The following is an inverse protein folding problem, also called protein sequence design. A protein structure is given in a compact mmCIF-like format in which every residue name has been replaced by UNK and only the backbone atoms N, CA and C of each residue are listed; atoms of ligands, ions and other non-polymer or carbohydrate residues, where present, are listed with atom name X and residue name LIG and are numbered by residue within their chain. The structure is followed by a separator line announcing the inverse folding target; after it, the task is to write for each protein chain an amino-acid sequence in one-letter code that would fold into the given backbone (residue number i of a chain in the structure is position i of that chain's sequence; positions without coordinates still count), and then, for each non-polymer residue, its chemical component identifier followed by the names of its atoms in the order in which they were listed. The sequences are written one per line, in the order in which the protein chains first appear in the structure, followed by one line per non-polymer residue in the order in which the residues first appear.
data_IF_627459664022
#
_entry.id   IF_627459664022
#
_cell.length_a   1.000
_cell.length_b   1.000
_cell.length_c   1.000
_cell.angle_alpha   90.00
_cell.angle_beta   90.00
_cell.angle_gamma   90.00
#
_symmetry.space_group_name_H-M   'P 1'
#
loop_
_entity.id
_entity.type
_entity.pdbx_description
1 polymer ?
#
# COMPACT_ATOMS: atom_id res chain seq x y z
N UNK A 1 -19.71 15.61 3.79
CA UNK A 1 -18.89 16.77 4.01
C UNK A 1 -17.70 15.88 5.30
N UNK A 2 -16.92 16.47 5.59
CA UNK A 2 -15.42 16.34 6.76
C UNK A 2 -16.24 16.25 8.11
N UNK A 3 -17.17 16.84 8.34
CA UNK A 3 -17.69 17.37 9.57
C UNK A 3 -18.72 16.12 10.01
N UNK A 4 -19.76 15.47 8.41
CA UNK A 4 -20.19 14.63 8.92
C UNK A 4 -19.29 13.20 9.05
N UNK A 5 -18.11 12.88 8.47
CA UNK A 5 -17.22 11.78 8.64
C UNK A 5 -16.59 11.87 10.25
N UNK A 6 -16.32 12.84 10.88
CA UNK A 6 -15.86 13.42 12.17
C UNK A 6 -17.15 12.65 13.16
N UNK A 7 -18.31 12.86 12.90
CA UNK A 7 -19.67 12.74 13.41
C UNK A 7 -19.80 11.17 13.74
N UNK A 8 -18.80 10.25 12.79
CA UNK A 8 -18.98 8.68 12.69
C UNK A 8 -17.95 7.93 13.54
N UNK A 9 -18.33 7.58 14.76
CA UNK A 9 -17.51 6.61 15.75
C UNK A 9 -17.22 5.32 15.02
N UNK A 10 -15.81 4.95 14.49
CA UNK A 10 -14.84 3.68 14.09
C UNK A 10 -14.90 2.84 15.15
N UNK A 11 -15.80 2.84 16.27
CA UNK A 11 -15.24 2.06 17.89
C UNK A 11 -14.63 2.59 18.56
N UNK A 12 -15.23 2.53 19.78
CA UNK A 12 -14.16 3.05 20.99
C UNK A 12 -14.49 4.42 21.15
N UNK A 13 -15.04 5.09 20.74
CA UNK A 13 -15.24 6.47 20.15
C UNK A 13 -14.10 7.24 19.60
N UNK A 14 -13.69 6.26 18.60
CA UNK A 14 -12.65 6.73 17.83
C UNK A 14 -13.23 7.60 16.57
N UNK A 15 -13.00 8.36 16.16
CA UNK A 15 -12.90 9.72 14.83
C UNK A 15 -12.62 8.91 13.55
N UNK A 16 -13.02 8.80 12.33
CA UNK A 16 -12.12 8.71 11.11
C UNK A 16 -10.66 9.75 11.05
N UNK A 17 -9.65 9.63 10.95
CA UNK A 17 -8.65 10.89 10.92
C UNK A 17 -8.41 11.03 9.25
N UNK A 18 -8.19 12.50 9.05
CA UNK A 18 -7.59 13.24 8.22
C UNK A 18 -6.27 12.11 7.83
N UNK A 19 -5.43 12.43 6.75
CA UNK A 19 -4.27 12.21 6.55
C UNK A 19 -2.97 13.40 7.00
N UNK A 20 -3.81 14.60 7.26
CA UNK A 20 -3.15 15.38 8.02
C UNK A 20 -2.97 14.82 9.67
N UNK A 21 -3.96 14.40 10.19
CA UNK A 21 -4.16 14.07 11.37
C UNK A 21 -3.32 12.74 11.78
N UNK A 22 -3.03 11.93 10.41
CA UNK A 22 -2.12 10.74 10.78
C UNK A 22 -0.99 11.26 10.24
N UNK A 23 -0.45 12.17 9.84
CA UNK A 23 1.04 12.31 9.97
C UNK A 23 1.33 13.22 11.00
N UNK A 24 0.46 14.54 11.30
CA UNK A 24 0.67 14.68 13.18
C UNK A 24 1.03 13.62 13.92
N UNK A 25 0.46 12.54 14.36
CA UNK A 25 0.50 11.69 15.08
C UNK A 25 1.37 10.67 14.93
N UNK A 26 1.89 10.22 13.80
CA UNK A 26 2.89 9.48 13.62
C UNK A 26 3.86 10.17 13.21
N UNK A 27 3.79 11.70 12.89
CA UNK A 27 5.47 11.94 12.94
C UNK A 27 6.27 11.44 11.57
N UNK A 28 7.66 11.43 11.60
CA UNK A 28 8.26 10.34 10.96
C UNK A 28 8.81 9.37 11.27
N UNK A 29 8.02 8.74 12.37
CA UNK A 29 9.14 7.27 13.24
C UNK A 29 8.25 5.85 12.30
N UNK A 30 7.12 6.09 11.46
CA UNK A 30 7.24 4.88 10.49
C UNK A 30 6.82 5.67 9.40
N UNK A 31 6.94 4.65 8.32
CA UNK A 31 7.08 4.56 7.15
C UNK A 31 5.33 4.14 6.88
N UNK A 32 4.65 4.69 5.67
CA UNK A 32 3.18 4.78 5.59
C UNK A 32 3.05 4.42 4.08
N UNK A 33 2.09 3.46 3.71
CA UNK A 33 1.95 3.39 2.75
C UNK A 33 -0.03 4.06 2.21
N UNK A 34 0.51 4.87 1.79
CA UNK A 34 -1.01 5.80 1.41
C UNK A 34 -1.16 4.91 0.26
N UNK A 35 -2.80 4.61 -0.10
CA UNK A 35 -3.46 3.94 -0.50
C UNK A 35 -4.44 4.66 -1.61
N UNK A 36 -4.14 5.32 -2.51
CA UNK A 36 -4.86 6.05 -3.46
C UNK A 36 -6.17 5.73 -3.62
N UNK A 37 -7.54 5.38 -3.39
CA UNK A 37 -8.95 5.08 -3.47
C UNK A 37 -10.06 6.26 -4.11
N UNK A 38 -10.03 6.16 -5.51
CA UNK A 38 -11.05 6.51 -6.14
C UNK A 38 -12.23 6.00 -6.92
N UNK A 39 -12.36 5.06 -6.61
CA UNK A 39 -13.16 4.04 -8.01
C UNK A 39 -14.48 4.59 -8.33
N UNK A 40 -15.02 5.58 -7.41
CA UNK A 40 -16.07 6.11 -7.91
C UNK A 40 -16.13 7.56 -8.50
N UNK A 41 -14.93 7.78 -7.93
CA UNK A 41 -14.91 8.97 -8.37
C UNK A 41 -13.92 9.69 -9.33
N UNK A 42 -14.01 9.14 -10.67
CA UNK A 42 -12.68 9.55 -11.34
C UNK A 42 -12.13 10.98 -11.54
N UNK A 43 -12.58 12.35 -11.56
CA UNK A 43 -12.05 13.13 -11.62
C UNK A 43 -12.31 14.10 -10.37
N UNK A 44 -11.84 13.95 -8.94
CA UNK A 44 -12.28 14.87 -8.25
C UNK A 44 -10.50 15.20 -7.32
N UNK A 45 -9.55 15.05 -8.32
CA UNK A 45 -8.47 15.87 -7.78
C UNK A 45 -7.91 14.56 -6.92
N UNK A 46 -8.14 13.62 -6.38
CA UNK A 46 -7.55 13.36 -5.01
C UNK A 46 -6.20 12.76 -4.95
N UNK A 47 -5.58 12.57 -6.15
CA UNK A 47 -3.76 12.50 -6.07
C UNK A 47 -3.22 13.75 -5.91
N UNK A 48 -3.63 14.83 -6.44
CA UNK A 48 -3.08 16.26 -6.22
C UNK A 48 -3.46 16.84 -4.68
N UNK A 49 -4.47 16.47 -3.99
CA UNK A 49 -5.01 17.13 -2.74
C UNK A 49 -4.05 16.14 -1.65
N UNK A 50 -3.45 14.62 -2.12
CA UNK A 50 -2.88 13.97 -1.00
C UNK A 50 -1.75 14.74 -1.43
N UNK A 51 -1.22 15.05 -2.32
CA UNK A 51 0.28 15.53 -2.80
C UNK A 51 0.67 16.46 -1.90
N UNK A 52 -0.57 17.48 -2.41
CA UNK A 52 -0.42 18.90 -1.36
C UNK A 52 -0.21 18.59 0.31
N UNK A 53 -1.10 17.67 0.94
CA UNK A 53 -0.62 17.39 2.17
C UNK A 53 0.74 16.55 2.75
N UNK A 54 0.88 15.72 1.80
CA UNK A 54 2.81 15.14 1.70
C UNK A 54 3.63 15.89 1.87
N UNK A 55 3.59 16.91 0.92
CA UNK A 55 4.47 18.33 1.17
C UNK A 55 4.51 19.25 1.69
N UNK A 56 3.13 19.35 2.73
CA UNK A 56 3.01 20.40 3.51
C UNK A 56 3.72 19.47 5.13
N UNK A 57 3.60 18.20 4.99
CA UNK A 57 3.94 18.00 6.27
C UNK A 57 6.00 17.25 6.05
N UNK A 58 6.58 17.15 5.10
CA UNK A 58 7.59 16.83 4.43
C UNK A 58 7.57 15.54 4.56
N UNK A 59 6.67 14.77 4.74
CA UNK A 59 6.95 13.24 4.42
C UNK A 59 7.19 12.30 3.23
N UNK A 60 7.76 12.56 2.20
CA UNK A 60 8.22 12.23 0.78
C UNK A 60 8.94 11.52 1.14
N UNK A 61 9.83 11.26 1.67
CA UNK A 61 10.88 10.66 2.11
C UNK A 61 10.10 9.00 2.47
N UNK A 62 9.31 9.67 3.56
CA UNK A 62 8.42 8.04 4.48
C UNK A 62 7.82 7.86 4.59
N UNK A 63 6.75 7.86 2.91
CA UNK A 63 5.70 7.22 2.15
C UNK A 63 6.32 6.67 0.68
N UNK A 64 5.02 5.57 0.60
CA UNK A 64 4.69 4.60 -0.39
C UNK A 64 3.63 5.24 -1.05
N UNK A 65 3.03 5.43 -2.04
CA UNK A 65 2.48 5.86 -2.58
C UNK A 65 1.65 3.71 -3.30
N UNK A 66 0.08 3.77 -3.11
CA UNK A 66 -0.10 2.46 -3.47
C UNK A 66 -1.47 2.67 -4.37
N UNK A 67 -2.10 2.22 -5.40
CA UNK A 67 -3.25 1.46 -6.13
C UNK A 67 -3.96 0.81 -6.83
N UNK A 68 -5.11 0.05 -6.56
CA UNK A 68 -5.24 -0.69 -7.76
C UNK A 68 -5.42 0.24 -9.07
N UNK A 69 -5.68 1.66 -9.56
CA UNK A 69 -5.89 2.05 -10.38
C UNK A 69 -4.57 2.80 -10.88
N UNK A 70 -3.89 2.26 -12.23
CA UNK A 70 -2.50 2.67 -12.79
C UNK A 70 -2.62 3.95 -13.05
N UNK A 71 -3.52 4.48 -13.54
CA UNK A 71 -3.85 6.27 -13.97
C UNK A 71 -3.20 6.80 -12.40
N UNK A 72 -3.61 6.69 -11.46
CA UNK A 72 -3.15 7.66 -9.80
C UNK A 72 -1.99 7.21 -9.84
N UNK A 73 -1.24 6.27 -9.92
CA UNK A 73 -0.10 5.97 -9.67
C UNK A 73 1.01 6.41 -10.77
N UNK A 74 0.66 7.01 -12.03
CA UNK A 74 1.00 7.94 -13.17
C UNK A 74 0.74 9.04 -12.75
N UNK A 75 -0.22 9.36 -12.18
CA UNK A 75 -0.45 11.07 -11.74
C UNK A 75 0.46 11.57 -10.76
N UNK A 76 0.43 10.50 -9.95
CA UNK A 76 1.45 10.93 -8.63
C UNK A 76 3.09 10.46 -8.71
N UNK A 77 3.82 10.05 -9.65
CA UNK A 77 4.88 10.29 -10.15
C UNK A 77 5.20 11.09 -11.12
N UNK A 78 3.95 11.93 -11.63
CA UNK A 78 4.46 13.23 -12.15
C UNK A 78 4.50 14.70 -11.41
N UNK A 79 3.90 14.35 -10.19
CA UNK A 79 3.81 14.82 -9.16
C UNK A 79 5.11 14.91 -8.20
N UNK A 80 5.32 13.82 -7.69
CA UNK A 80 6.29 13.81 -6.69
C UNK A 80 6.97 12.34 -7.09
N UNK A 81 7.92 12.42 -8.04
CA UNK A 81 8.87 11.57 -8.90
C UNK A 81 9.58 10.35 -8.06
N UNK A 82 10.14 10.76 -7.16
CA UNK A 82 10.75 10.54 -6.17
C UNK A 82 10.52 9.90 -4.68
N UNK A 83 9.01 9.50 -4.47
CA UNK A 83 8.11 8.63 -3.72
C UNK A 83 7.85 7.33 -4.42
N UNK A 84 7.78 6.36 -4.06
CA UNK A 84 8.36 5.05 -4.11
C UNK A 84 6.76 4.98 -4.45
N UNK A 85 6.19 4.09 -5.84
CA UNK A 85 5.19 3.53 -5.90
C UNK A 85 4.77 2.14 -6.25
N UNK A 86 3.38 1.36 -5.32
CA UNK A 86 3.04 0.00 -5.35
C UNK A 86 2.15 -0.19 -6.06
N UNK A 87 1.40 -1.18 -7.04
CA UNK A 87 0.49 -1.59 -7.41
C UNK A 87 -0.28 -2.88 -6.77
N UNK A 88 -1.08 -2.35 -6.65
CA UNK A 88 -2.33 -3.40 -6.11
C UNK A 88 -3.12 -4.15 -6.90
N UNK A 89 -2.87 -5.65 -7.07
CA UNK A 89 -3.49 -6.57 -7.75
C UNK A 89 -4.40 -7.09 -7.11
N UNK A 90 -5.70 -7.10 -7.88
CA UNK A 90 -6.52 -8.11 -6.97
C UNK A 90 -6.17 -9.77 -7.94
N UNK A 91 -7.23 -10.38 -6.82
CA UNK A 91 -7.59 -12.00 -7.44
C UNK A 91 -8.49 -12.35 -8.39
N UNK A 92 -7.93 -11.56 -9.43
CA UNK A 92 -8.99 -11.79 -11.15
C UNK A 92 -8.21 -12.36 -12.20
N UNK A 93 -8.63 -11.69 -13.68
CA UNK A 93 -7.36 -12.13 -14.65
C UNK A 93 -6.95 -10.93 -14.64
N UNK A 94 -7.74 -9.59 -14.93
CA UNK A 94 -6.85 -8.29 -14.91
C UNK A 94 -5.85 -8.15 -13.66
N UNK A 95 -5.92 -8.97 -12.71
CA UNK A 95 -5.07 -8.84 -11.69
C UNK A 95 -4.15 -9.61 -12.44
N UNK A 96 -4.06 -10.82 -12.40
CA UNK A 96 -3.19 -11.76 -13.45
C UNK A 96 -2.53 -11.04 -14.36
N UNK A 97 -2.63 -10.43 -15.79
CA UNK A 97 -2.37 -9.88 -16.25
C UNK A 97 -1.38 -8.54 -16.05
N UNK A 98 -1.92 -7.68 -15.22
CA UNK A 98 -1.07 -6.53 -14.25
C UNK A 98 0.06 -7.38 -13.77
N UNK A 99 -0.23 -8.13 -13.07
CA UNK A 99 1.10 -8.89 -12.13
C UNK A 99 2.15 -9.56 -12.80
N UNK A 100 1.84 -10.29 -14.18
CA UNK A 100 2.47 -11.07 -14.75
C UNK A 100 3.19 -10.29 -15.77
N UNK A 101 2.47 -9.55 -16.83
CA UNK A 101 2.78 -8.79 -18.04
C UNK A 101 3.28 -7.40 -17.86
N UNK A 102 2.56 -6.51 -17.05
CA UNK A 102 2.16 -4.96 -17.09
C UNK A 102 3.10 -4.75 -16.18
N UNK A 103 3.37 -5.15 -14.90
CA UNK A 103 4.13 -4.57 -13.87
C UNK A 103 5.78 -4.33 -14.67
N UNK A 104 6.15 -4.50 -15.48
CA UNK A 104 7.08 -5.10 -15.46
C UNK A 104 7.77 -3.66 -16.46
N UNK A 105 6.55 -3.75 -17.12
CA UNK A 105 6.53 -2.18 -17.87
C UNK A 105 6.11 -0.84 -17.09
N UNK A 106 5.76 -1.05 -16.49
CA UNK A 106 5.59 0.36 -15.38
C UNK A 106 6.30 0.38 -14.34
N UNK A 107 6.64 1.80 -13.98
CA UNK A 107 7.25 2.11 -12.95
C UNK A 107 6.80 2.77 -11.91
N UNK A 108 6.86 1.21 -10.93
CA UNK A 108 6.59 0.76 -9.92
C UNK A 108 7.84 0.64 -9.09
N UNK A 109 7.72 0.38 -7.72
CA UNK A 109 8.71 0.13 -6.94
C UNK A 109 8.67 -1.07 -6.15
N UNK A 110 7.11 -1.18 -5.73
CA UNK A 110 6.38 -2.13 -5.59
C UNK A 110 5.25 -2.96 -5.74
N UNK A 111 5.35 -4.25 -6.07
CA UNK A 111 3.56 -5.08 -6.56
C UNK A 111 3.44 -5.53 -4.64
N UNK A 112 1.90 -5.38 -4.77
CA UNK A 112 1.00 -5.23 -3.27
C UNK A 112 0.28 -6.36 -4.23
N UNK A 113 0.17 -7.75 -4.57
CA UNK A 113 -0.73 -8.89 -4.69
C UNK A 113 -1.46 -9.23 -3.61
N UNK A 114 -2.88 -9.92 -3.71
CA UNK A 114 -3.45 -10.70 -3.25
C UNK A 114 -2.72 -11.55 -2.48
N UNK A 115 -2.87 -11.94 -1.59
CA UNK A 115 -1.93 -13.14 -0.95
C UNK A 115 -2.18 -14.89 -1.52
N UNK A 116 -3.48 -14.50 -2.06
CA UNK A 116 -4.06 -15.79 -2.69
C UNK A 116 -3.27 -16.07 -4.00
N UNK A 117 -3.03 -14.75 -4.63
CA UNK A 117 -1.88 -15.18 -5.60
C UNK A 117 -0.47 -14.91 -5.58
N UNK A 118 -0.17 -14.82 -4.28
CA UNK A 118 1.81 -14.75 -4.27
C UNK A 118 2.23 -15.98 -4.15
N UNK A 119 3.30 -16.16 -4.47
CA UNK A 119 3.98 -17.63 -4.66
C UNK A 119 5.16 -16.97 -4.57
N UNK A 120 5.87 -18.19 -4.50
CA UNK A 120 7.57 -18.38 -4.30
C UNK A 120 8.36 -17.47 -5.76
N UNK A 121 7.36 -18.32 -6.90
CA UNK A 121 8.22 -17.76 -8.38
C UNK A 121 7.63 -16.55 -8.28
N UNK A 122 6.85 -15.55 -8.62
CA UNK A 122 6.45 -14.35 -8.66
C UNK A 122 7.31 -13.54 -7.48
N UNK A 123 7.59 -13.96 -6.29
CA UNK A 123 8.27 -13.18 -5.17
C UNK A 123 9.39 -12.90 -6.22
N UNK A 124 10.40 -13.87 -6.40
CA UNK A 124 11.49 -14.35 -6.39
C UNK A 124 11.64 -13.36 -7.83
N UNK A 125 10.70 -13.70 -9.00
CA UNK A 125 11.05 -12.91 -9.88
C UNK A 125 11.11 -10.87 -9.89
N UNK A 126 10.09 -10.51 -9.67
CA UNK A 126 9.64 -9.13 -8.97
C UNK A 126 10.88 -8.97 -8.11
N UNK A 127 11.57 -9.69 -7.29
CA UNK A 127 12.83 -9.26 -6.36
C UNK A 127 14.07 -9.20 -7.25
N UNK A 128 13.88 -10.24 -8.38
CA UNK A 128 15.48 -9.84 -9.31
C UNK A 128 15.27 -8.35 -9.99
N UNK A 129 13.99 -7.77 -10.12
CA UNK A 129 14.35 -6.76 -11.04
C UNK A 129 14.08 -5.73 -9.82
N UNK A 130 14.80 -5.74 -8.88
CA UNK A 130 15.50 -4.91 -8.06
C UNK A 130 14.04 -4.21 -7.37
N UNK A 131 12.52 -4.84 -7.21
CA UNK A 131 11.25 -4.17 -6.92
C UNK A 131 10.82 -5.30 -5.58
N UNK A 132 10.13 -4.31 -4.59
CA UNK A 132 9.36 -5.07 -3.57
C UNK A 132 8.03 -5.70 -3.48
N UNK A 133 7.55 -6.52 -2.76
CA UNK A 133 6.44 -7.59 -2.57
C UNK A 133 6.12 -7.30 -1.61
N UNK A 134 4.74 -6.21 -0.96
CA UNK A 134 3.78 -6.36 0.27
C UNK A 134 2.80 -7.42 -0.12
N UNK A 135 2.49 -8.32 0.05
CA UNK A 135 1.33 -9.04 0.19
C UNK A 135 0.05 -8.67 1.30
N UNK A 136 -1.03 -9.06 0.46
CA UNK A 136 -2.36 -8.44 1.44
C UNK A 136 -3.58 -9.42 1.27
N UNK A 137 -4.57 -9.36 1.82
CA UNK A 137 -4.40 -9.28 3.15
C UNK A 137 -4.08 -10.45 4.03
N UNK A 138 -3.30 -10.36 4.93
CA UNK A 138 -2.70 -11.73 5.55
C UNK A 138 -2.58 -11.77 7.02
N UNK A 139 -3.81 -12.28 8.02
CA UNK A 139 -4.03 -12.54 9.40
C UNK A 139 -4.06 -14.37 10.04
N UNK A 140 -3.33 -15.16 8.87
CA UNK A 140 -3.00 -16.30 9.50
C UNK A 140 -1.61 -16.60 9.89
N UNK A 141 -1.02 -16.96 11.02
CA UNK A 141 0.22 -17.43 11.34
C UNK A 141 0.93 -18.27 10.21
N UNK A 142 0.36 -19.13 9.73
CA UNK A 142 1.06 -20.30 8.49
C UNK A 142 1.60 -19.78 7.59
N UNK A 143 0.06 -18.82 7.16
CA UNK A 143 0.86 -18.01 5.95
C UNK A 143 1.49 -16.76 5.83
N UNK A 144 1.82 -16.14 6.97
CA UNK A 144 2.71 -15.27 7.59
C UNK A 144 3.96 -15.42 7.21
N UNK A 145 4.28 -16.84 8.10
CA UNK A 145 5.11 -17.75 8.12
C UNK A 145 5.90 -18.35 6.41
N UNK A 146 4.86 -19.04 5.52
CA UNK A 146 5.20 -19.17 4.79
C UNK A 146 5.72 -18.15 3.51
N UNK A 147 5.03 -16.78 3.58
CA UNK A 147 5.14 -15.80 3.05
C UNK A 147 6.68 -15.11 3.20
N UNK A 148 6.96 -15.70 4.30
CA UNK A 148 8.43 -15.50 5.13
C UNK A 148 9.03 -16.05 4.25
N UNK A 149 8.71 -17.33 4.65
CA UNK A 149 10.40 -18.18 4.36
C UNK A 149 10.21 -17.96 2.52
N UNK A 150 8.98 -17.79 1.70
CA UNK A 150 9.50 -17.56 0.28
C UNK A 150 10.22 -15.69 -0.07
N UNK A 151 10.68 -15.07 1.28
CA UNK A 151 11.10 -13.97 1.06
C UNK A 151 10.71 -12.68 0.60
N UNK A 152 9.44 -12.28 1.13
CA UNK A 152 8.60 -11.30 0.83
C UNK A 152 9.16 -10.19 1.55
N UNK A 153 8.58 -8.89 1.29
CA UNK A 153 9.32 -8.00 1.82
C UNK A 153 8.53 -7.31 2.93
N UNK A 154 7.64 -7.78 2.80
CA UNK A 154 6.22 -7.50 3.98
C UNK A 154 4.89 -7.92 3.92
N UNK A 155 4.24 -7.78 4.33
CA UNK A 155 2.96 -7.86 4.97
C UNK A 155 1.63 -6.99 4.96
N UNK A 156 0.79 -7.19 4.90
CA UNK A 156 -0.11 -6.14 5.09
C UNK A 156 -1.19 -7.04 5.71
N UNK A 157 -1.92 -6.82 7.04
CA UNK A 157 -2.06 -7.67 8.00
C UNK A 157 -3.28 -6.88 8.44
N UNK A 158 -4.42 -7.24 9.14
CA UNK A 158 -5.80 -6.41 10.35
C UNK A 158 -4.62 -6.45 11.61
N UNK A 159 -3.61 -7.73 11.76
CA UNK A 159 -3.49 -7.67 13.59
C UNK A 159 -1.61 -7.41 13.22
N UNK A 160 -1.37 -6.22 13.03
CA UNK A 160 0.28 -6.21 13.70
C UNK A 160 0.67 -6.80 14.90
N UNK A 161 0.15 -6.62 15.59
CA UNK A 161 0.91 -7.31 17.01
C UNK A 161 0.94 -8.98 16.71
N UNK A 162 0.00 -9.94 16.29
CA UNK A 162 -0.29 -11.15 15.80
C UNK A 162 0.98 -10.99 14.70
N UNK A 163 0.82 -10.58 13.82
CA UNK A 163 2.39 -10.55 12.77
C UNK A 163 3.44 -10.14 13.14
N UNK A 164 3.93 -9.42 14.23
CA UNK A 164 5.15 -9.58 14.81
C UNK A 164 5.69 -10.43 15.70
N UNK A 165 4.69 -11.17 16.39
CA UNK A 165 4.56 -12.25 17.47
C UNK A 165 5.16 -13.74 16.44
N UNK A 166 4.48 -13.54 15.39
CA UNK A 166 4.91 -14.67 14.34
C UNK A 166 6.25 -14.66 13.51
N UNK A 167 6.93 -13.41 13.52
CA UNK A 167 7.95 -12.88 12.38
C UNK A 167 8.68 -13.01 12.89
N UNK A 168 9.05 -12.25 14.47
CA UNK A 168 10.11 -12.29 15.14
C UNK A 168 10.53 -13.27 16.30
N UNK A 169 9.69 -14.84 15.88
CA UNK A 169 10.20 -15.69 16.98
C UNK A 169 10.87 -17.02 15.83
N UNK A 170 11.39 -16.26 14.91
CA UNK A 170 12.70 -17.48 14.48
C UNK A 170 14.41 -16.45 14.36
#
# INVERSE_FOLDING_TARGET
SLAALKELDTGNGQQIPTLAEVFESIGQDLFINVELTNYTTKDDNLVEKVVEVVKEYKQEENILFSSFLPKNLKRAAKLLPEVPRGLLTLNNFGGWLLRSFLFGFGNYQALHPNWKNTNQFNVKRVRCMGRRVYSWTVNDPDQMRQLADWGIDGIITDDPALATKVLRTN
#
